data_IF_298889878503
#
_entry.id   IF_298889878503
#
_cell.length_a   1.000
_cell.length_b   1.000
_cell.length_c   1.000
_cell.angle_alpha   90.00
_cell.angle_beta   90.00
_cell.angle_gamma   90.00
#
_symmetry.space_group_name_H-M   'P 1'
#
loop_
_entity.id
_entity.type
_entity.pdbx_description
1 polymer ?
#
# COMPACT_ATOMS: atom_id res chain seq x y z
N UNK A 1 -5.60 31.29 1.13
CA UNK A 1 -4.62 30.46 1.33
C UNK A 1 -3.78 30.83 2.78
N UNK A 2 -3.74 31.87 3.21
CA UNK A 2 -2.49 32.33 4.37
C UNK A 2 -2.97 31.91 5.39
N UNK A 3 -4.25 31.38 5.65
CA UNK A 3 -4.27 31.36 7.15
C UNK A 3 -4.13 29.67 7.42
N UNK A 4 -3.71 28.90 6.27
CA UNK A 4 -4.07 27.22 6.46
C UNK A 4 -2.15 26.86 6.96
N UNK A 5 -1.59 28.10 6.41
CA UNK A 5 0.10 27.46 6.79
C UNK A 5 0.90 27.79 7.75
N UNK A 6 0.09 28.60 8.91
CA UNK A 6 0.56 28.47 10.32
C UNK A 6 0.07 27.37 11.42
N UNK A 7 -0.99 26.68 10.70
CA UNK A 7 -1.55 25.81 11.47
C UNK A 7 -0.64 24.79 11.75
N UNK A 8 -0.37 23.88 13.20
CA UNK A 8 -0.34 22.75 13.34
C UNK A 8 -0.88 21.06 13.03
N UNK A 9 -2.00 21.29 12.94
CA UNK A 9 -3.13 20.61 12.61
C UNK A 9 -3.58 20.67 10.72
N UNK A 10 -2.89 21.37 10.01
CA UNK A 10 -2.90 21.82 8.82
C UNK A 10 -2.74 20.39 7.73
N UNK A 11 -2.12 19.20 8.13
CA UNK A 11 -2.37 17.99 7.28
C UNK A 11 -4.13 16.98 7.74
N UNK A 12 -4.46 17.84 8.84
CA UNK A 12 -5.26 16.82 8.90
C UNK A 12 -6.98 17.78 8.50
N UNK A 13 -6.95 19.17 8.13
CA UNK A 13 -7.28 20.41 7.84
C UNK A 13 -7.67 19.95 6.10
N UNK A 14 -6.45 19.70 5.41
CA UNK A 14 -6.11 19.62 4.63
C UNK A 14 -7.05 18.42 3.83
N UNK A 15 -6.86 16.95 4.61
CA UNK A 15 -7.43 15.94 4.34
C UNK A 15 -8.97 16.07 4.58
N UNK A 16 -9.08 16.64 5.30
CA UNK A 16 -10.93 16.86 5.44
C UNK A 16 -11.63 17.04 4.34
N UNK A 17 -11.19 17.75 3.17
CA UNK A 17 -12.25 18.52 2.21
C UNK A 17 -12.03 16.72 1.30
N UNK A 18 -11.31 16.00 1.90
CA UNK A 18 -11.28 14.68 0.50
C UNK A 18 -13.04 14.21 0.23
N UNK A 19 -13.53 14.29 1.24
CA UNK A 19 -15.14 13.60 0.81
C UNK A 19 -16.10 14.68 -0.03
N UNK A 20 -15.90 16.30 0.29
CA UNK A 20 -16.04 16.64 -0.47
C UNK A 20 -15.51 17.31 -2.23
N UNK A 21 -14.31 16.74 -2.68
CA UNK A 21 -14.23 16.46 -3.80
C UNK A 21 -14.52 15.16 -4.44
N UNK A 22 -14.30 14.41 -3.46
CA UNK A 22 -15.11 13.11 -3.88
C UNK A 22 -16.63 12.96 -4.45
N UNK A 23 -17.30 14.17 -3.90
CA UNK A 23 -18.81 14.46 -3.88
C UNK A 23 -19.33 15.37 -5.04
N UNK A 24 -18.00 16.26 -5.32
CA UNK A 24 -18.13 16.94 -6.50
C UNK A 24 -17.42 16.88 -7.51
N UNK A 25 -17.10 15.47 -7.72
CA UNK A 25 -16.29 14.59 -8.84
C UNK A 25 -17.10 14.21 -10.38
N UNK A 26 -18.38 14.24 -9.95
CA UNK A 26 -19.49 13.81 -10.85
C UNK A 26 -19.46 15.29 -11.88
N UNK A 27 -20.02 16.50 -11.39
CA UNK A 27 -20.20 17.87 -11.69
C UNK A 27 -18.86 18.86 -12.19
N UNK A 28 -17.96 18.51 -11.13
CA UNK A 28 -16.69 19.49 -11.39
C UNK A 28 -15.04 18.69 -11.80
N UNK A 29 -14.95 19.21 -13.07
CA UNK A 29 -13.38 18.68 -13.79
C UNK A 29 -12.42 18.54 -12.83
N UNK A 30 -12.70 19.67 -12.35
CA UNK A 30 -11.56 19.79 -11.44
C UNK A 30 -10.86 18.82 -9.81
N UNK A 31 -12.36 19.20 -9.34
CA UNK A 31 -12.53 17.53 -8.40
C UNK A 31 -11.92 16.34 -9.00
N UNK A 32 -12.78 16.56 -10.36
CA UNK A 32 -12.24 14.86 -10.60
C UNK A 32 -11.09 14.82 -11.21
N UNK A 33 -10.02 15.79 -11.71
CA UNK A 33 -8.92 15.99 -11.71
C UNK A 33 -7.66 15.63 -10.65
N UNK A 34 -8.13 16.03 -9.74
CA UNK A 34 -7.53 15.71 -8.18
C UNK A 34 -7.67 14.41 -8.30
N UNK A 35 -8.73 13.80 -7.87
CA UNK A 35 -9.33 12.17 -7.57
C UNK A 35 -8.44 11.11 -8.70
N UNK A 36 -8.27 11.77 -9.86
CA UNK A 36 -7.57 10.48 -11.40
C UNK A 36 -6.12 11.11 -10.57
N UNK A 37 -5.19 12.26 -10.34
CA UNK A 37 -3.77 12.71 -9.85
C UNK A 37 -3.77 11.86 -8.40
N UNK A 38 -4.53 11.68 -7.71
CA UNK A 38 -4.28 10.82 -6.36
C UNK A 38 -4.57 9.81 -6.88
N UNK A 39 -5.26 9.35 -7.56
CA UNK A 39 -4.86 7.38 -7.99
C UNK A 39 -3.78 6.92 -8.67
N UNK A 40 -3.14 8.06 -9.49
CA UNK A 40 -1.44 7.90 -9.88
C UNK A 40 -0.77 7.83 -9.00
N UNK A 41 -0.86 8.58 -7.77
CA UNK A 41 0.58 8.96 -7.17
C UNK A 41 0.24 7.27 -6.27
N UNK A 42 -1.27 7.26 -5.79
CA UNK A 42 -1.14 5.95 -4.92
C UNK A 42 -0.83 4.38 -5.83
N UNK A 43 -0.85 4.47 -7.13
CA UNK A 43 -0.23 3.61 -8.15
C UNK A 43 1.12 3.19 -8.25
N UNK A 44 1.98 4.88 -8.07
CA UNK A 44 3.18 4.94 -8.36
C UNK A 44 3.91 4.65 -7.14
N UNK A 45 3.42 4.92 -6.03
CA UNK A 45 3.99 4.26 -4.87
C UNK A 45 3.51 2.99 -4.94
N UNK A 46 2.71 2.37 -5.15
CA UNK A 46 2.57 0.43 -5.08
C UNK A 46 3.26 0.54 -5.77
N UNK A 47 3.87 0.64 -7.72
CA UNK A 47 4.67 0.31 -8.27
C UNK A 47 6.71 0.25 -7.46
N UNK A 48 6.64 1.37 -6.91
CA UNK A 48 7.70 1.79 -6.55
C UNK A 48 8.30 0.73 -5.49
N UNK A 49 7.06 0.01 -4.73
CA UNK A 49 7.24 -1.23 -3.95
C UNK A 49 7.47 -2.84 -4.16
N UNK A 50 6.42 -2.59 -5.17
CA UNK A 50 6.21 -4.11 -6.06
C UNK A 50 7.64 -4.43 -6.16
N UNK A 51 7.91 -5.77 -6.10
CA UNK A 51 9.29 -6.72 -6.33
C UNK A 51 8.75 -6.95 -8.21
N UNK A 52 9.78 -6.69 -9.03
CA UNK A 52 9.94 -7.06 -9.93
C UNK A 52 9.82 -8.18 -10.53
N UNK A 53 8.53 -8.75 -11.05
CA UNK A 53 8.67 -10.61 -11.75
C UNK A 53 10.06 -10.78 -11.61
N UNK A 54 10.77 -11.78 -11.31
CA UNK A 54 11.71 -12.29 -11.99
C UNK A 54 12.19 -12.41 -13.03
N UNK A 55 12.58 -11.02 -13.52
CA UNK A 55 13.19 -12.20 -14.82
C UNK A 55 14.26 -13.15 -14.71
N UNK A 56 13.92 -13.98 -15.76
CA UNK A 56 14.74 -15.14 -16.04
C UNK A 56 16.16 -14.49 -15.98
N UNK A 57 16.38 -14.39 -15.04
CA UNK A 57 17.90 -14.20 -14.88
C UNK A 57 18.76 -15.38 -14.83
N UNK A 58 19.05 -16.02 -15.40
CA UNK A 58 20.02 -16.84 -15.54
C UNK A 58 21.52 -16.49 -15.20
N UNK A 59 21.54 -16.28 -13.88
CA UNK A 59 22.67 -15.90 -12.98
C UNK A 59 22.89 -17.21 -11.90
N UNK A 60 23.21 -18.25 -12.56
CA UNK A 60 23.83 -19.63 -11.53
C UNK A 60 25.09 -18.80 -10.29
N UNK A 61 24.82 -18.47 -9.43
CA UNK A 61 25.81 -18.48 -7.98
C UNK A 61 25.30 -19.78 -7.34
N UNK A 62 26.03 -20.53 -7.69
CA UNK A 62 26.42 -22.16 -7.38
C UNK A 62 26.75 -22.01 -5.28
N UNK A 63 25.97 -22.70 -4.95
CA UNK A 63 25.58 -23.21 -3.46
C UNK A 63 25.05 -23.98 -3.40
N UNK A 64 24.88 -25.44 -4.07
CA UNK A 64 24.61 -26.78 -3.27
C UNK A 64 23.28 -27.09 -2.39
N UNK A 65 22.19 -27.49 -2.73
CA UNK A 65 21.60 -28.52 -1.77
C UNK A 65 20.12 -28.61 -2.17
N UNK A 66 19.74 -30.20 -2.52
CA UNK A 66 19.11 -30.48 -3.55
C UNK A 66 17.20 -30.15 -2.64
N UNK A 67 16.21 -29.51 -3.28
CA UNK A 67 15.04 -30.01 -3.40
C UNK A 67 14.88 -29.37 -4.91
N UNK A 68 14.24 -30.51 -5.66
CA UNK A 68 13.51 -29.96 -6.74
C UNK A 68 12.09 -29.36 -6.49
N UNK A 69 12.15 -28.19 -5.87
CA UNK A 69 10.80 -27.31 -5.75
C UNK A 69 10.22 -26.74 -7.39
N UNK A 70 9.09 -27.47 -7.45
CA UNK A 70 8.44 -26.53 -8.90
C UNK A 70 8.58 -25.29 -8.97
N UNK A 71 9.14 -25.38 -9.92
CA UNK A 71 9.58 -23.47 -10.35
C UNK A 71 8.15 -22.95 -10.43
N UNK A 72 8.37 -22.23 -8.77
CA UNK A 72 7.03 -21.39 -8.27
C UNK A 72 6.79 -20.18 -9.52
N UNK A 73 5.99 -20.24 -10.40
CA UNK A 73 5.80 -19.06 -11.21
C UNK A 73 5.15 -17.71 -10.67
N UNK A 74 5.79 -16.85 -10.13
CA UNK A 74 6.05 -16.17 -8.92
C UNK A 74 4.70 -15.80 -8.78
N UNK A 75 4.37 -15.70 -7.19
CA UNK A 75 3.22 -15.81 -7.12
C UNK A 75 2.56 -13.95 -7.00
N UNK A 76 0.92 -14.02 -8.12
CA UNK A 76 0.67 -13.02 -8.18
C UNK A 76 1.09 -11.86 -7.03
N UNK A 77 1.66 -10.74 -7.40
CA UNK A 77 1.78 -9.51 -6.53
C UNK A 77 0.41 -9.25 -5.69
N UNK A 78 0.48 -9.39 -4.56
CA UNK A 78 -0.74 -8.77 -4.03
C UNK A 78 -1.15 -7.46 -3.28
N UNK A 79 -2.03 -6.77 -3.87
CA UNK A 79 -2.01 -4.85 -3.31
C UNK A 79 -3.11 -4.89 -2.12
N UNK A 80 -3.19 -4.75 -1.27
CA UNK A 80 -4.54 -4.31 -1.10
C UNK A 80 -4.75 -2.97 -0.31
N UNK A 81 -5.48 -2.24 -0.83
CA UNK A 81 -5.57 -0.97 -0.78
C UNK A 81 -6.46 -0.35 1.00
N UNK A 82 -5.55 0.13 1.72
CA UNK A 82 -6.19 0.37 3.33
C UNK A 82 -6.30 1.82 3.66
N UNK A 83 -7.29 2.21 4.88
CA UNK A 83 -7.62 3.54 5.42
C UNK A 83 -8.81 3.81 4.47
N UNK A 84 -9.14 5.19 5.92
CA UNK A 84 -10.31 5.67 5.39
C UNK A 84 -10.91 5.97 3.93
N UNK A 85 -10.06 6.88 3.33
CA UNK A 85 -9.94 7.47 2.13
C UNK A 85 -10.88 6.14 0.83
N UNK A 86 -10.66 5.09 0.59
CA UNK A 86 -11.24 3.98 -0.40
C UNK A 86 -12.62 3.63 0.50
N UNK A 87 -12.91 4.50 1.44
CA UNK A 87 -14.66 3.88 1.95
C UNK A 87 -15.63 5.03 0.62
N UNK A 88 -14.87 6.31 0.20
CA UNK A 88 -15.30 7.06 -0.76
C UNK A 88 -15.94 6.66 -2.01
N UNK A 89 -15.40 5.65 -2.29
CA UNK A 89 -16.23 4.38 -3.68
C UNK A 89 -15.54 4.78 -4.99
N UNK A 90 -16.89 4.87 -5.35
CA UNK A 90 -16.38 4.30 -7.37
C UNK A 90 -15.31 5.98 -7.77
N UNK A 91 -15.73 7.15 -7.00
CA UNK A 91 -15.08 8.18 -7.47
C UNK A 91 -13.32 8.43 -7.39
N UNK A 92 -13.30 7.55 -6.66
CA UNK A 92 -12.10 7.28 -6.39
C UNK A 92 -11.26 5.73 -6.41
N UNK A 93 -11.99 4.34 -6.39
CA UNK A 93 -11.87 3.52 -6.52
C UNK A 93 -11.52 2.88 -8.34
N UNK A 94 -12.41 3.55 -8.52
CA UNK A 94 -11.84 3.79 -10.28
C UNK A 94 -10.77 3.91 -10.98
N UNK A 95 -10.47 5.13 -10.63
CA UNK A 95 -9.20 5.35 -11.58
C UNK A 95 -7.92 5.12 -10.79
N UNK A 96 -8.38 4.64 -9.33
CA UNK A 96 -7.11 3.70 -8.89
C UNK A 96 -6.84 2.25 -9.24
N UNK A 97 -7.77 1.24 -9.73
CA UNK A 97 -8.10 0.32 -10.42
C UNK A 97 -7.64 0.47 -11.69
N UNK A 98 -7.84 1.45 -12.45
CA UNK A 98 -7.03 1.32 -14.09
C UNK A 98 -5.69 1.91 -13.88
N UNK A 99 -5.19 2.87 -12.87
CA UNK A 99 -3.81 3.54 -12.99
C UNK A 99 -3.09 1.92 -11.96
N UNK A 100 -3.57 1.37 -11.31
CA UNK A 100 -2.85 -0.31 -10.69
C UNK A 100 -2.82 -1.05 -11.90
N UNK A 101 -4.14 -1.27 -12.78
CA UNK A 101 -3.94 -2.09 -14.15
C UNK A 101 -2.91 -0.99 -15.07
N UNK A 102 -3.01 -0.21 -15.26
CA UNK A 102 -1.95 0.55 -16.43
C UNK A 102 -0.24 0.02 -15.74
N UNK A 103 -0.15 0.29 -14.67
CA UNK A 103 1.19 0.77 -13.83
C UNK A 103 1.59 -0.91 -13.72
N UNK A 104 1.04 -1.79 -12.87
CA UNK A 104 1.24 -2.94 -12.10
C UNK A 104 0.32 -4.07 -12.91
N UNK A 105 0.10 -4.23 -14.04
CA UNK A 105 -1.19 -5.25 -14.97
C UNK A 105 -0.45 -6.93 -14.03
N UNK A 106 0.81 -6.93 -13.33
CA UNK A 106 0.43 -8.50 -12.88
C UNK A 106 0.49 -8.33 -11.28
N UNK A 107 0.00 -6.91 -10.90
CA UNK A 107 -0.76 -7.49 -9.87
C UNK A 107 -0.97 -7.78 -9.23
N UNK A 108 -2.67 -8.33 -8.21
CA UNK A 108 -3.53 -8.47 -7.90
C UNK A 108 -4.22 -8.06 -6.44
N UNK A 109 -5.35 -6.91 -6.89
CA UNK A 109 -5.76 -6.03 -5.65
C UNK A 109 -6.33 -7.25 -4.84
N UNK A 110 -6.26 -7.09 -3.60
CA UNK A 110 -7.16 -8.43 -2.72
C UNK A 110 -7.55 -7.48 -1.47
N UNK A 111 -8.22 -7.79 -0.82
CA UNK A 111 -8.97 -7.19 0.33
C UNK A 111 -8.15 -7.15 1.90
N UNK A 112 -7.84 -6.22 2.34
CA UNK A 112 -7.11 -6.25 3.54
C UNK A 112 -6.97 -7.50 4.44
N UNK A 113 -5.97 -8.10 5.02
CA UNK A 113 -5.94 -8.97 5.92
C UNK A 113 -5.78 -8.73 7.11
N UNK A 114 -7.32 -8.69 7.53
CA UNK A 114 -7.76 -7.78 8.95
C UNK A 114 -7.73 -6.59 9.63
N UNK A 115 -8.07 -6.32 9.92
CA UNK A 115 -7.77 -5.03 10.71
C UNK A 115 -6.59 -4.58 11.27
N UNK A 116 -6.27 -2.78 11.72
CA UNK A 116 -4.71 -2.24 12.05
C UNK A 116 -4.81 -3.28 13.60
N UNK A 117 -5.19 -3.71 14.48
CA UNK A 117 -5.31 -4.17 15.35
C UNK A 117 -4.82 -5.60 15.60
N UNK A 118 -5.50 -6.47 14.57
CA UNK A 118 -5.21 -7.51 14.25
C UNK A 118 -3.60 -7.89 13.86
N UNK A 119 -3.39 -6.84 13.46
CA UNK A 119 -1.83 -6.92 13.37
C UNK A 119 -0.61 -6.66 14.52
N UNK A 120 -1.51 -5.60 15.12
CA UNK A 120 -0.68 -4.97 16.01
C UNK A 120 -0.72 -6.43 17.13
N UNK A 121 -1.75 -7.35 17.44
CA UNK A 121 -1.73 -8.35 18.21
C UNK A 121 -0.71 -9.40 17.87
N UNK A 122 -0.80 -9.48 16.99
CA UNK A 122 -0.44 -10.90 15.73
C UNK A 122 1.61 -10.39 16.40
N UNK A 123 1.70 -9.03 16.05
CA UNK A 123 3.49 -8.90 16.03
C UNK A 123 3.44 -8.78 17.78
N UNK A 124 2.87 -8.18 18.86
CA UNK A 124 2.73 -8.56 20.20
C UNK A 124 3.19 -10.16 20.42
N UNK A 125 1.98 -11.22 20.00
CA UNK A 125 2.10 -12.52 20.28
C UNK A 125 3.48 -13.08 19.80
N UNK A 126 3.99 -12.49 18.53
CA UNK A 126 5.46 -12.92 17.98
C UNK A 126 6.44 -12.73 18.98
N UNK A 127 6.43 -11.06 19.27
CA UNK A 127 7.54 -10.78 20.08
C UNK A 127 7.62 -11.66 21.41
N UNK A 128 6.18 -11.74 22.43
CA UNK A 128 6.01 -12.90 23.34
C UNK A 128 6.92 -14.45 22.96
N UNK A 129 6.48 -15.07 21.74
CA UNK A 129 7.07 -15.88 21.51
C UNK A 129 8.66 -16.60 21.16
N UNK A 130 9.24 -14.99 20.87
CA UNK A 130 10.31 -15.24 20.07
C UNK A 130 9.83 -15.45 18.58
N UNK A 131 9.20 -15.41 17.82
CA UNK A 131 9.17 -15.75 16.81
C UNK A 131 8.88 -15.01 15.62
N UNK A 132 9.35 -13.22 16.15
CA UNK A 132 8.86 -12.24 14.85
C UNK A 132 9.44 -12.18 13.67
N UNK A 133 9.56 -12.54 13.22
CA UNK A 133 10.35 -12.57 11.75
C UNK A 133 11.01 -11.38 11.01
N UNK A 134 10.15 -10.79 11.19
CA UNK A 134 10.85 -9.07 10.98
C UNK A 134 12.90 -8.60 11.67
N UNK A 135 13.62 -8.43 10.99
CA UNK A 135 14.52 -8.18 11.91
C UNK A 135 14.67 -7.18 12.84
N UNK A 136 15.19 -7.12 14.03
CA UNK A 136 15.39 -6.44 14.73
C UNK A 136 16.72 -5.07 14.72
N UNK A 137 15.88 -3.63 14.85
CA UNK A 137 16.57 -2.69 14.50
C UNK A 137 17.03 -1.88 15.66
N UNK A 138 18.21 -0.86 16.08
CA UNK A 138 18.06 -0.99 17.08
C UNK A 138 17.12 0.82 17.26
N UNK A 139 16.67 1.25 15.86
CA UNK A 139 16.19 2.25 16.29
C UNK A 139 14.81 2.05 16.74
N UNK A 140 14.09 0.76 16.30
CA UNK A 140 12.65 -0.08 17.02
C UNK A 140 12.26 0.59 18.27
N UNK A 141 11.01 0.94 19.05
CA UNK A 141 10.65 0.98 19.87
C UNK A 141 10.34 -0.18 20.55
N UNK A 142 11.17 -0.47 21.57
CA UNK A 142 11.41 -1.23 22.45
C UNK A 142 10.67 -1.18 24.32
N UNK A 143 9.95 -2.06 24.52
CA UNK A 143 9.37 -2.23 26.04
C UNK A 143 10.30 -2.74 26.61
N UNK A 144 10.77 -1.79 27.93
CA UNK A 144 11.88 -2.28 29.03
C UNK A 144 10.71 -2.78 30.07
N UNK A 145 10.82 -4.00 30.43
CA UNK A 145 10.11 -4.30 31.50
C UNK A 145 11.13 -4.13 32.21
#
# INVERSE_FOLDING_TARGET
PGLLYPRPDRPAVLASFAPEVGGCAADDPVAAAILREAARHIADAAAAVCPRPAAASGRTTASRGLTEGTREEGAPREVALTGGLFRMGDPLLIPVREELQKQLPHARLVDASGEPLDGALRVAGALVTGSLLVPADAAMLRIIC
#
